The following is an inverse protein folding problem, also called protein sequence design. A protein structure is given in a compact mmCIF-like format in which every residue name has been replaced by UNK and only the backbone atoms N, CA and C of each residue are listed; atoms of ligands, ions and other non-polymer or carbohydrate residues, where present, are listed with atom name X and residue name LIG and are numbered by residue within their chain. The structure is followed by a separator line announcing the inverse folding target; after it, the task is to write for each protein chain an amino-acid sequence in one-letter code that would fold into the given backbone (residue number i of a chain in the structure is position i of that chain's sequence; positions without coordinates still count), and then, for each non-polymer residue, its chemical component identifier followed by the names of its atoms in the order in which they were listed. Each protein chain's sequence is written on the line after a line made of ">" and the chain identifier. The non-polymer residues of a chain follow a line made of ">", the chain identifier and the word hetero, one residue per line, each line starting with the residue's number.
data_IF_129309862398
#
_entry.id   IF_129309862398
#
_cell.length_a   1.000
_cell.length_b   1.000
_cell.length_c   1.000
_cell.angle_alpha   90.00
_cell.angle_beta   90.00
_cell.angle_gamma   90.00
#
_symmetry.space_group_name_H-M   'P 1'
#
loop_
_entity.id
_entity.type
_entity.pdbx_description
1 polymer ?
#
# COMPACT_ATOMS: atom_id res chain seq x y z
N UNK A 1 -47.79 -45.50 -42.00
CA UNK A 1 -46.32 -44.99 -42.25
C UNK A 1 -46.77 -44.07 -41.47
N UNK A 2 -45.42 -44.02 -40.45
CA UNK A 2 -43.99 -43.38 -40.30
C UNK A 2 -43.98 -42.16 -41.06
N UNK A 3 -43.35 -40.83 -40.86
CA UNK A 3 -42.36 -40.57 -39.82
C UNK A 3 -43.05 -39.37 -39.47
N UNK A 4 -42.71 -38.82 -38.29
CA UNK A 4 -42.13 -37.59 -37.49
C UNK A 4 -41.39 -36.42 -38.20
N UNK A 5 -42.04 -35.77 -37.25
CA UNK A 5 -41.74 -34.21 -36.67
C UNK A 5 -39.71 -34.66 -36.26
N UNK A 6 -39.32 -33.27 -36.65
CA UNK A 6 -37.98 -32.96 -35.87
C UNK A 6 -38.35 -31.71 -34.81
N UNK A 7 -38.13 -31.42 -33.29
CA UNK A 7 -38.00 -30.53 -32.77
C UNK A 7 -36.35 -30.53 -32.77
N UNK A 8 -35.93 -28.74 -33.12
CA UNK A 8 -34.78 -28.48 -32.99
C UNK A 8 -34.55 -28.36 -30.94
N UNK A 9 -33.62 -29.52 -30.50
CA UNK A 9 -33.19 -28.80 -29.24
C UNK A 9 -32.09 -28.34 -29.35
N UNK A 10 -32.33 -26.69 -29.18
CA UNK A 10 -31.21 -25.83 -28.66
C UNK A 10 -30.73 -25.93 -27.18
N UNK A 11 -29.46 -26.63 -27.40
CA UNK A 11 -28.30 -27.07 -25.80
C UNK A 11 -27.93 -25.84 -25.81
N UNK A 12 -28.29 -24.53 -24.68
CA UNK A 12 -27.34 -23.99 -24.31
C UNK A 12 -27.07 -24.82 -23.16
N UNK A 13 -25.52 -24.98 -23.76
CA UNK A 13 -24.46 -25.37 -22.83
C UNK A 13 -23.82 -24.30 -21.83
N UNK A 14 -24.77 -24.18 -20.77
CA UNK A 14 -24.73 -23.18 -19.71
C UNK A 14 -23.14 -23.33 -18.89
N UNK A 15 -22.11 -22.52 -19.47
CA UNK A 15 -20.86 -22.47 -18.86
C UNK A 15 -21.22 -21.90 -17.62
N UNK A 16 -20.74 -22.59 -16.55
CA UNK A 16 -21.26 -22.22 -15.21
C UNK A 16 -19.33 -21.98 -14.56
N UNK A 17 -19.31 -20.44 -15.38
CA UNK A 17 -17.96 -19.78 -15.07
C UNK A 17 -17.99 -19.75 -13.23
N UNK A 18 -17.36 -20.48 -12.23
CA UNK A 18 -17.23 -20.26 -10.68
C UNK A 18 -16.86 -19.01 -10.39
N UNK A 19 -17.73 -17.71 -9.96
CA UNK A 19 -17.55 -16.46 -9.76
C UNK A 19 -16.33 -16.21 -8.94
N UNK A 20 -16.46 -17.94 -7.92
CA UNK A 20 -15.50 -17.55 -6.60
C UNK A 20 -14.20 -17.38 -6.80
N UNK A 21 -13.28 -17.55 -7.87
CA UNK A 21 -11.60 -18.00 -8.31
C UNK A 21 -11.80 -16.24 -8.37
N UNK A 22 -12.27 -15.81 -9.38
CA UNK A 22 -11.87 -15.13 -9.89
C UNK A 22 -12.38 -13.87 -8.87
N UNK A 23 -12.98 -13.73 -8.36
CA UNK A 23 -13.69 -12.54 -7.04
C UNK A 23 -12.10 -12.70 -5.93
N UNK A 24 -11.56 -14.03 -5.56
CA UNK A 24 -10.91 -14.21 -4.46
C UNK A 24 -9.60 -13.47 -5.51
N UNK A 25 -9.14 -13.70 -6.81
CA UNK A 25 -8.05 -13.06 -7.13
C UNK A 25 -8.22 -11.42 -7.06
N UNK A 26 -9.54 -11.35 -7.69
CA UNK A 26 -9.46 -9.56 -7.17
C UNK A 26 -9.13 -8.96 -5.98
N UNK A 27 -10.04 -9.81 -4.91
CA UNK A 27 -9.54 -8.99 -3.38
C UNK A 27 -8.77 -9.12 -3.04
N UNK A 28 -7.49 -10.27 -3.17
CA UNK A 28 -6.14 -10.31 -3.27
C UNK A 28 -5.33 -9.46 -3.86
N UNK A 29 -5.72 -8.96 -5.17
CA UNK A 29 -4.91 -8.07 -6.33
C UNK A 29 -4.93 -6.77 -5.35
N UNK A 30 -6.58 -6.24 -4.76
CA UNK A 30 -6.77 -4.87 -4.06
C UNK A 30 -6.12 -4.79 -2.63
N UNK A 31 -5.99 -6.25 -2.18
CA UNK A 31 -5.06 -6.04 -0.59
C UNK A 31 -3.53 -5.99 -1.02
N UNK A 32 -3.21 -6.77 -2.19
CA UNK A 32 -2.08 -6.41 -1.98
C UNK A 32 -1.64 -4.77 -2.74
N UNK A 33 -2.43 -3.91 -3.41
CA UNK A 33 -2.44 -2.89 -3.61
C UNK A 33 -2.52 -2.29 -2.42
N UNK A 34 -3.32 -2.24 -1.14
CA UNK A 34 -3.19 -1.83 -0.24
C UNK A 34 -1.74 -1.81 1.39
N UNK A 35 -1.83 -3.15 0.81
CA UNK A 35 -0.28 -3.68 1.27
C UNK A 35 1.03 -2.41 0.91
N UNK A 36 1.10 -2.40 -0.25
CA UNK A 36 1.99 -1.85 -0.73
C UNK A 36 2.14 -0.08 -0.39
N UNK A 37 0.82 -0.03 0.11
CA UNK A 37 0.88 1.34 0.79
C UNK A 37 1.59 1.74 2.09
N UNK A 38 2.08 0.56 2.49
CA UNK A 38 2.84 0.65 3.35
C UNK A 38 4.82 1.12 3.52
N UNK A 39 4.86 0.87 1.99
CA UNK A 39 6.10 1.29 1.58
C UNK A 39 5.91 2.90 0.91
N UNK A 40 4.91 2.66 0.29
CA UNK A 40 4.17 4.66 0.55
C UNK A 40 4.44 5.11 1.57
N UNK A 41 4.49 5.26 2.59
CA UNK A 41 4.45 5.64 4.15
C UNK A 41 6.16 5.52 4.46
N UNK A 42 7.02 4.93 4.51
CA UNK A 42 8.13 4.77 4.57
C UNK A 42 8.87 5.32 3.62
N UNK A 43 8.42 6.25 2.37
CA UNK A 43 9.24 6.72 0.57
C UNK A 43 8.72 7.67 1.35
N UNK A 44 6.99 8.30 1.85
CA UNK A 44 7.01 9.59 2.27
C UNK A 44 7.96 10.14 3.59
N UNK A 45 8.39 9.35 4.19
CA UNK A 45 9.14 9.53 5.83
C UNK A 45 10.94 10.26 5.22
N UNK A 46 11.01 8.73 4.02
CA UNK A 46 12.49 9.03 3.67
C UNK A 46 12.75 10.18 3.06
N UNK A 47 11.65 10.87 1.92
CA UNK A 47 11.92 11.78 1.03
C UNK A 47 11.46 13.26 1.91
N UNK A 48 10.78 13.36 2.89
CA UNK A 48 10.55 14.44 3.76
C UNK A 48 11.51 14.62 4.51
N UNK A 49 12.14 13.56 4.98
CA UNK A 49 13.56 13.56 5.80
C UNK A 49 14.74 14.36 5.28
N UNK A 50 14.99 13.74 4.38
CA UNK A 50 16.02 14.37 3.27
C UNK A 50 15.66 15.72 2.71
N UNK A 51 14.21 16.60 2.78
CA UNK A 51 14.00 17.54 2.00
C UNK A 51 14.31 18.79 3.18
N UNK A 52 13.52 18.21 4.27
CA UNK A 52 13.53 18.92 5.82
C UNK A 52 14.63 19.17 6.34
N UNK A 53 15.44 18.35 6.24
CA UNK A 53 16.71 18.30 6.80
C UNK A 53 17.62 19.64 6.08
N UNK A 54 17.39 19.44 4.51
CA UNK A 54 18.59 20.39 3.76
C UNK A 54 17.37 21.59 4.47
N UNK A 55 16.15 22.01 4.14
CA UNK A 55 15.50 23.36 4.33
C UNK A 55 15.76 23.74 5.53
N UNK A 56 15.93 23.02 6.64
CA UNK A 56 16.08 23.39 7.69
C UNK A 56 17.66 23.61 8.52
N UNK A 57 19.04 24.17 7.56
CA UNK A 57 19.82 23.88 8.32
C UNK A 57 20.48 22.79 8.56
N UNK A 58 20.34 21.47 7.77
CA UNK A 58 20.84 20.52 8.35
C UNK A 58 20.94 19.83 9.97
N UNK A 59 19.31 20.05 10.07
CA UNK A 59 18.91 19.68 11.63
C UNK A 59 18.68 18.12 11.74
N UNK A 60 19.95 17.56 12.30
CA UNK A 60 19.58 15.74 12.28
C UNK A 60 18.55 15.63 12.98
N UNK A 61 17.29 16.04 14.19
CA UNK A 61 16.37 15.74 14.42
C UNK A 61 15.33 14.98 13.35
N UNK A 62 15.41 15.54 12.12
CA UNK A 62 14.56 14.62 10.73
C UNK A 62 15.17 12.88 10.48
N UNK A 63 16.27 13.21 10.52
CA UNK A 63 17.07 11.69 10.55
C UNK A 63 16.66 10.94 11.62
N UNK A 64 17.01 11.72 12.68
CA UNK A 64 16.81 10.67 14.39
C UNK A 64 15.16 10.43 14.30
N UNK A 65 14.16 11.31 13.75
CA UNK A 65 12.89 10.97 13.46
C UNK A 65 12.56 9.67 13.02
N UNK A 66 13.33 9.94 11.26
CA UNK A 66 13.12 8.78 10.63
C UNK A 66 13.42 7.22 10.97
N UNK A 67 15.10 7.57 11.72
CA UNK A 67 15.54 6.26 12.38
C UNK A 67 14.43 5.58 13.09
N UNK A 68 13.85 6.55 14.18
CA UNK A 68 12.87 6.09 15.22
C UNK A 68 11.56 5.59 14.56
N UNK A 69 10.85 6.57 13.42
CA UNK A 69 9.99 5.63 12.36
C UNK A 69 10.37 4.36 12.07
N UNK A 70 11.34 4.23 11.41
CA UNK A 70 11.53 3.18 11.19
C UNK A 70 11.31 1.57 12.29
N UNK A 71 12.40 1.86 13.05
CA UNK A 71 12.06 1.12 14.27
C UNK A 71 10.87 0.40 14.58
N UNK A 72 9.72 1.47 14.34
CA UNK A 72 8.68 1.36 15.11
C UNK A 72 7.87 0.21 14.09
N UNK A 73 8.23 0.53 12.77
CA UNK A 73 7.49 0.02 11.39
C UNK A 73 8.17 -0.55 10.90
N UNK A 74 9.15 -1.55 10.98
CA UNK A 74 10.05 -2.29 10.18
C UNK A 74 9.09 -3.63 10.29
N UNK A 75 8.94 -4.22 11.44
CA UNK A 75 7.84 -5.33 11.20
C UNK A 75 6.49 -5.11 10.72
N UNK A 76 6.01 -4.24 10.47
CA UNK A 76 5.06 -3.92 9.72
C UNK A 76 5.26 -3.78 8.21
N UNK A 77 6.42 -3.67 7.58
CA UNK A 77 6.44 -3.62 6.20
C UNK A 77 7.51 -5.29 5.83
N UNK A 78 7.69 -5.98 7.00
CA UNK A 78 8.01 -7.14 6.78
C UNK A 78 7.03 -8.43 6.62
N UNK A 79 6.03 -7.74 7.63
CA UNK A 79 4.77 -8.45 7.34
C UNK A 79 3.76 -8.01 5.84
N UNK A 80 3.74 -6.72 5.44
CA UNK A 80 3.57 -6.72 4.28
C UNK A 80 4.09 -7.42 2.88
N UNK A 81 5.28 -7.51 3.10
CA UNK A 81 6.23 -8.43 1.87
C UNK A 81 5.77 -9.57 1.90
N UNK A 82 5.44 -10.13 3.53
CA UNK A 82 5.47 -11.88 3.40
C UNK A 82 3.77 -11.83 3.13
N UNK A 83 2.95 -11.04 3.38
CA UNK A 83 1.87 -11.30 2.67
C UNK A 83 1.36 -11.17 1.45
N UNK A 84 2.08 -10.17 0.73
CA UNK A 84 2.21 -9.91 -0.61
C UNK A 84 2.71 -11.20 -1.48
N UNK A 85 3.34 -11.93 -1.25
CA UNK A 85 4.16 -13.30 -1.29
C UNK A 85 3.22 -14.44 -1.28
N UNK A 86 2.47 -14.30 -0.09
CA UNK A 86 1.49 -15.34 0.27
C UNK A 86 0.18 -15.08 -0.81
N UNK A 87 -0.06 -14.22 -1.22
CA UNK A 87 -1.13 -13.91 -1.95
C UNK A 87 -1.03 -13.78 -3.27
N UNK A 88 0.02 -14.23 -4.19
CA UNK A 88 0.64 -14.39 -4.90
C UNK A 88 1.85 -13.56 -5.89
N UNK A 89 1.92 -12.52 -5.06
CA UNK A 89 3.40 -11.41 -5.22
C UNK A 89 2.86 -10.19 -6.01
N UNK A 90 3.58 -8.93 -5.89
CA UNK A 90 3.36 -8.10 -6.49
C UNK A 90 4.08 -7.94 -7.77
N UNK A 91 3.49 -7.08 -8.78
CA UNK A 91 3.43 -7.10 -10.34
C UNK A 91 4.76 -6.55 -10.39
N UNK A 92 6.08 -6.85 -11.39
CA UNK A 92 7.36 -5.76 -11.57
C UNK A 92 7.32 -4.41 -11.55
N UNK A 93 7.60 -4.20 -10.33
CA UNK A 93 7.50 -2.31 -10.68
C UNK A 93 6.81 -1.99 -9.58
N UNK A 94 5.87 -2.91 -8.98
CA UNK A 94 4.42 -2.25 -8.09
C UNK A 94 5.26 -2.00 -7.05
N UNK A 95 6.30 -1.52 -6.37
CA UNK A 95 6.99 -1.98 -5.26
C UNK A 95 7.38 0.16 -5.59
N UNK A 96 8.07 -0.09 -6.92
CA UNK A 96 8.96 1.10 -7.07
C UNK A 96 7.63 2.10 -7.07
N UNK A 97 6.50 1.62 -7.92
CA UNK A 97 5.32 2.64 -7.93
C UNK A 97 4.90 3.07 -6.56
N UNK A 98 4.57 2.29 -5.77
CA UNK A 98 4.02 2.75 -4.85
C UNK A 98 4.69 3.83 -3.87
N UNK A 99 6.21 3.53 -4.03
CA UNK A 99 7.00 4.28 -3.60
C UNK A 99 6.97 6.07 -4.21
N UNK A 100 7.13 5.82 -5.14
CA UNK A 100 7.43 6.96 -6.22
C UNK A 100 5.72 7.90 -5.82
N UNK A 101 4.76 6.83 -5.85
CA UNK A 101 3.32 7.86 -5.90
C UNK A 101 3.58 8.57 -4.33
N UNK A 102 3.93 7.74 -3.30
CA UNK A 102 3.94 8.95 -1.98
C UNK A 102 5.09 9.33 -1.68
N UNK A 103 6.54 9.15 -2.41
CA UNK A 103 7.04 10.29 -2.40
C UNK A 103 7.03 11.67 -3.15
N UNK A 104 6.15 11.56 -4.77
CA UNK A 104 5.23 12.76 -5.31
C UNK A 104 4.38 13.26 -4.53
N UNK A 105 3.02 12.53 -3.87
CA UNK A 105 2.10 13.50 -3.18
C UNK A 105 3.02 14.26 -2.31
N UNK A 106 3.66 13.76 -1.23
CA UNK A 106 4.20 14.01 -0.48
C UNK A 106 4.83 15.56 -0.71
N UNK A 107 5.77 15.96 -1.68
CA UNK A 107 6.57 16.71 -2.55
C UNK A 107 5.99 17.54 -2.84
N UNK A 108 4.65 17.06 -3.85
CA UNK A 108 3.66 18.09 -3.78
C UNK A 108 2.81 18.63 -2.65
N UNK A 109 2.32 18.10 -2.13
CA UNK A 109 1.92 19.34 -0.79
C UNK A 109 3.09 20.07 -0.25
N UNK A 110 4.68 19.77 -0.13
CA UNK A 110 5.60 20.52 0.79
C UNK A 110 5.42 21.76 -0.50
N UNK A 111 4.97 21.28 -1.55
CA UNK A 111 5.52 22.62 -2.73
C UNK A 111 4.92 23.45 -3.24
N UNK A 112 3.72 23.25 -2.46
CA UNK A 112 2.40 24.26 -2.33
C UNK A 112 1.82 24.95 -1.36
N UNK A 113 3.28 24.31 0.43
CA UNK A 113 2.94 25.31 1.64
C UNK A 113 3.46 26.41 1.18
N UNK A 114 2.77 27.36 1.72
CA UNK A 114 3.02 28.73 1.73
C UNK A 114 4.53 29.24 2.80
N UNK A 115 4.88 28.06 3.89
CA UNK A 115 6.15 27.83 4.50
C UNK A 115 6.39 26.68 4.75
N UNK A 116 7.54 26.56 3.75
CA UNK A 116 8.34 25.04 4.13
C UNK A 116 8.92 24.98 5.17
N UNK A 117 9.43 25.63 6.07
CA UNK A 117 10.30 25.65 7.46
C UNK A 117 9.22 25.07 8.33
N UNK A 118 7.63 25.69 8.24
CA UNK A 118 6.65 25.53 9.10
C UNK A 118 6.30 23.89 8.58
N UNK A 119 6.39 23.81 7.58
CA UNK A 119 5.36 22.56 6.91
C UNK A 119 6.73 21.69 7.54
N UNK A 120 7.54 21.59 7.46
CA UNK A 120 9.00 20.62 7.89
C UNK A 120 8.78 20.56 9.40
N UNK A 121 8.60 21.64 10.15
CA UNK A 121 8.74 21.44 11.65
C UNK A 121 7.12 20.68 11.65
N UNK A 122 5.91 20.73 11.06
CA UNK A 122 4.94 20.08 11.52
C UNK A 122 5.10 18.26 11.32
N UNK A 123 5.78 18.38 9.50
CA UNK A 123 6.12 17.11 9.36
C UNK A 123 6.71 16.06 10.34
N UNK A 124 8.06 17.17 10.73
CA UNK A 124 8.76 16.32 11.79
C UNK A 124 7.94 15.84 13.24
N UNK A 125 7.11 17.08 13.81
CA UNK A 125 6.29 16.63 15.14
C UNK A 125 5.38 15.60 14.67
N UNK A 126 5.01 15.44 13.72
CA UNK A 126 3.84 14.16 12.99
C UNK A 126 4.66 12.83 13.22
N UNK A 127 5.72 12.88 12.69
CA UNK A 127 6.62 11.77 12.55
C UNK A 127 6.57 11.27 14.22
N UNK A 128 7.45 11.95 14.81
CA UNK A 128 7.80 11.61 16.77
C UNK A 128 6.45 11.63 17.12
N UNK A 129 5.63 11.63 16.78
CA UNK A 129 4.09 11.44 17.22
C UNK A 129 3.23 9.77 17.02
N UNK A 130 4.30 9.44 15.71
CA UNK A 130 3.73 8.62 15.09
C UNK A 130 3.07 8.47 14.46
N UNK A 131 2.31 9.55 13.79
CA UNK A 131 0.95 9.67 12.97
C UNK A 131 1.71 9.13 11.78
N UNK A 132 2.95 9.28 11.64
CA UNK A 132 3.03 8.33 10.35
C UNK A 132 3.25 7.26 10.60
N UNK A 133 2.97 6.58 11.76
CA UNK A 133 3.33 4.74 11.73
C UNK A 133 2.15 4.15 11.04
N UNK A 134 2.49 3.12 10.82
CA UNK A 134 1.38 2.01 9.48
C UNK A 134 0.10 1.73 10.17
N UNK A 135 0.36 1.54 11.61
CA UNK A 135 -0.97 0.96 12.63
C UNK A 135 -2.14 2.17 12.41
N UNK A 136 -1.09 3.21 12.50
CA UNK A 136 -2.14 4.52 12.62
C UNK A 136 -3.01 4.64 11.44
N UNK A 137 -2.04 4.89 10.23
CA UNK A 137 -2.24 4.64 9.02
C UNK A 137 -3.23 4.27 7.93
N UNK A 138 -3.02 3.12 8.11
CA UNK A 138 -3.62 1.73 7.61
C UNK A 138 -3.96 0.66 8.62
N UNK A 139 -5.10 0.90 9.61
CA UNK A 139 -4.79 0.14 10.50
C UNK A 139 -5.97 -1.06 10.05
N UNK A 140 -6.63 -1.13 8.89
CA UNK A 140 -7.33 -1.86 8.46
C UNK A 140 -6.79 -3.48 7.62
N UNK A 141 -6.03 -2.36 6.43
CA UNK A 141 -4.48 -3.17 6.07
C UNK A 141 -3.82 -4.00 6.35
N UNK A 142 -3.76 -3.77 8.03
CA UNK A 142 -2.89 -4.60 8.58
C UNK A 142 -3.00 -5.14 9.49
N UNK A 143 -4.25 -5.00 10.40
CA UNK A 143 -5.44 -6.04 10.56
C UNK A 143 -5.46 -7.21 9.88
N UNK A 144 -5.93 -6.88 8.21
CA UNK A 144 -6.12 -7.95 7.37
C UNK A 144 -4.80 -8.73 7.05
N UNK A 145 -3.55 -8.36 7.03
CA UNK A 145 -2.16 -8.54 6.92
C UNK A 145 -2.04 -9.78 8.15
N UNK A 146 -2.27 -9.42 9.02
CA UNK A 146 -1.68 -10.12 10.42
C UNK A 146 -2.89 -11.55 10.61
N UNK A 147 -4.64 -11.11 9.89
CA UNK A 147 -5.16 -12.30 9.97
C UNK A 147 -4.42 -13.42 9.07
N UNK A 148 -4.16 -13.13 8.11
CA UNK A 148 -3.64 -14.02 6.57
C UNK A 148 -2.21 -14.31 7.12
N UNK A 149 -1.02 -13.99 8.02
CA UNK A 149 -0.04 -14.39 8.39
C UNK A 149 -0.14 -15.33 9.40
N UNK A 150 -1.52 -15.50 10.19
CA UNK A 150 -1.84 -16.55 11.47
C UNK A 150 -2.55 -17.25 10.62
N UNK A 151 -3.00 -17.76 9.84
CA UNK A 151 -3.46 -18.36 8.98
C UNK A 151 -3.00 -19.79 8.50
#
# INVERSE_FOLDING_TARGET
>A
MLFRTPALVLTLLALSIAPGKAQEAQDNAALIGELMAFHGSEAIVNVMTTHCYETTGLDDSYKTAAENWYLRNISYLDLADRVIDMLGGAAEGDLKAAREYGGSQIMSAYNQAGDQDTFCRTFLEQVESGAFDIDKQLPGPLERAQEISAS
#
